data_IF_118918104834
#
_entry.id   IF_118918104834
#
_cell.length_a   1.000
_cell.length_b   1.000
_cell.length_c   1.000
_cell.angle_alpha   90.00
_cell.angle_beta   90.00
_cell.angle_gamma   90.00
#
_symmetry.space_group_name_H-M   'P 1'
#
loop_
_entity.id
_entity.type
_entity.pdbx_description
1 polymer ?
#
# COMPACT_ATOMS: atom_id res chain seq x y z
N UNK A 1 5.71 -43.64 -17.27
CA UNK A 1 6.77 -42.47 -17.62
C UNK A 1 5.82 -41.46 -18.03
N UNK A 2 4.92 -41.61 -18.74
CA UNK A 2 4.02 -40.93 -19.59
C UNK A 2 2.48 -39.85 -19.17
N UNK A 3 2.15 -40.49 -17.67
CA UNK A 3 0.79 -39.17 -17.42
C UNK A 3 1.43 -38.01 -16.50
N UNK A 4 2.47 -37.91 -15.96
CA UNK A 4 2.36 -36.81 -15.37
C UNK A 4 3.11 -35.36 -16.65
N UNK A 5 3.03 -35.48 -17.67
CA UNK A 5 4.27 -34.92 -18.67
C UNK A 5 2.78 -33.83 -19.06
N UNK A 6 1.26 -34.09 -19.28
CA UNK A 6 0.62 -33.60 -19.30
C UNK A 6 -0.22 -32.12 -18.44
N UNK A 7 -0.04 -32.75 -17.65
CA UNK A 7 -0.01 -31.77 -15.74
C UNK A 7 0.75 -30.83 -16.22
N UNK A 8 1.97 -30.79 -16.75
CA UNK A 8 3.04 -30.07 -16.54
C UNK A 8 2.69 -28.47 -17.72
N UNK A 9 2.16 -29.00 -18.83
CA UNK A 9 1.44 -27.96 -19.79
C UNK A 9 0.43 -27.06 -19.07
N UNK A 10 -0.52 -27.46 -18.43
CA UNK A 10 -1.02 -26.57 -17.35
C UNK A 10 -0.96 -25.84 -16.58
N UNK A 11 0.12 -25.63 -16.39
CA UNK A 11 0.76 -24.36 -15.05
C UNK A 11 1.29 -23.47 -15.68
N UNK A 12 1.90 -23.35 -16.80
CA UNK A 12 1.79 -21.98 -17.30
C UNK A 12 0.89 -21.15 -18.70
N UNK A 13 0.11 -22.34 -18.81
CA UNK A 13 -1.20 -21.99 -19.23
C UNK A 13 -2.15 -21.58 -18.49
N UNK A 14 -2.32 -21.35 -17.29
CA UNK A 14 -3.24 -21.32 -16.44
C UNK A 14 -2.77 -19.78 -15.66
N UNK A 15 -1.24 -19.28 -15.55
CA UNK A 15 -0.66 -18.29 -15.57
C UNK A 15 -0.89 -17.52 -16.68
N UNK A 16 -1.39 -17.87 -17.79
CA UNK A 16 -1.89 -17.16 -18.87
C UNK A 16 -3.56 -17.11 -18.55
N UNK A 17 -4.03 -17.31 -17.93
CA UNK A 17 -5.49 -17.86 -17.66
C UNK A 17 -6.23 -17.14 -16.38
N UNK A 18 -5.27 -16.06 -15.68
CA UNK A 18 -5.93 -15.69 -14.50
C UNK A 18 -6.49 -14.21 -14.91
N UNK A 19 -7.33 -13.91 -14.22
CA UNK A 19 -7.74 -12.45 -14.82
C UNK A 19 -7.39 -11.52 -14.69
N UNK A 20 -7.25 -10.59 -15.11
CA UNK A 20 -6.23 -9.21 -15.49
C UNK A 20 -6.80 -8.64 -14.20
N UNK A 21 -5.38 -8.07 -13.48
CA UNK A 21 -5.36 -8.05 -12.07
C UNK A 21 -4.88 -6.13 -12.01
N UNK A 22 -6.00 -5.52 -12.23
CA UNK A 22 -5.38 -3.92 -12.98
C UNK A 22 -4.50 -3.31 -11.49
N UNK A 23 -3.25 -2.89 -12.75
CA UNK A 23 -1.68 -2.30 -11.74
C UNK A 23 -1.81 -1.12 -11.26
N UNK A 24 -3.10 -0.78 -11.27
CA UNK A 24 -2.89 0.83 -10.91
C UNK A 24 -2.50 0.96 -9.22
N UNK A 25 -2.09 1.99 -8.82
CA UNK A 25 -1.41 2.59 -7.51
C UNK A 25 -2.69 2.28 -6.41
N UNK A 26 -3.09 2.04 -5.22
CA UNK A 26 -4.56 1.36 -4.68
C UNK A 26 -4.70 2.75 -3.95
N UNK A 27 -6.25 2.37 -4.33
CA UNK A 27 -6.83 3.90 -4.50
C UNK A 27 -7.03 4.26 -2.79
N UNK A 28 -6.37 5.66 -2.52
CA UNK A 28 -6.00 6.09 -1.50
C UNK A 28 -7.10 7.65 -1.32
N UNK A 29 -7.40 7.90 0.21
CA UNK A 29 -8.07 9.39 0.28
C UNK A 29 -8.01 9.47 1.15
N UNK A 30 -7.71 11.13 2.05
CA UNK A 30 -7.17 11.42 3.24
C UNK A 30 -8.49 12.31 3.94
N UNK A 31 -8.52 11.96 5.07
CA UNK A 31 -9.91 13.07 5.54
C UNK A 31 -9.63 13.10 6.94
N UNK A 32 -9.27 14.80 7.14
CA UNK A 32 -9.00 15.27 7.91
C UNK A 32 -10.04 16.10 8.67
N UNK A 33 -10.14 15.66 10.30
CA UNK A 33 -11.28 16.47 10.90
C UNK A 33 -10.38 17.10 12.01
N UNK A 34 -10.90 18.38 12.35
CA UNK A 34 -10.81 19.42 13.28
C UNK A 34 -12.04 19.52 14.65
N UNK A 35 -11.64 19.39 15.70
CA UNK A 35 -12.87 19.08 16.60
C UNK A 35 -12.61 20.43 17.28
N UNK A 36 -13.23 21.58 17.05
CA UNK A 36 -13.97 22.76 17.95
C UNK A 36 -15.17 22.33 18.86
N UNK A 37 -15.01 22.19 20.14
CA UNK A 37 -16.36 21.56 20.94
C UNK A 37 -17.08 20.86 20.54
N UNK A 38 -18.20 21.30 19.83
CA UNK A 38 -19.47 20.94 19.26
C UNK A 38 -19.21 20.78 17.27
N UNK A 39 -18.46 21.45 17.22
CA UNK A 39 -18.21 22.20 15.44
C UNK A 39 -17.20 21.13 15.12
N UNK A 40 -17.38 20.41 13.17
CA UNK A 40 -16.23 19.69 12.69
C UNK A 40 -15.75 20.70 11.63
N UNK A 41 -14.68 20.82 11.74
CA UNK A 41 -14.27 21.20 10.29
C UNK A 41 -13.34 20.32 9.98
N UNK A 42 -13.91 20.17 8.16
CA UNK A 42 -13.80 18.28 7.83
C UNK A 42 -12.66 19.42 6.60
N UNK A 43 -12.07 18.33 5.74
CA UNK A 43 -10.67 18.38 4.98
C UNK A 43 -10.85 17.22 4.45
N UNK A 44 -11.23 16.64 3.10
CA UNK A 44 -11.94 15.25 2.68
C UNK A 44 -10.78 15.19 0.83
N UNK A 45 -9.30 14.95 0.71
CA UNK A 45 -8.61 14.91 -0.12
C UNK A 45 -8.86 13.57 -1.05
N UNK A 46 -9.62 13.61 -2.41
CA UNK A 46 -9.97 12.72 -3.23
C UNK A 46 -9.53 12.70 -4.75
N UNK A 47 -8.86 11.48 -4.67
CA UNK A 47 -7.70 11.24 -6.19
C UNK A 47 -9.52 11.42 -7.30
N UNK A 48 -8.44 12.57 -8.19
CA UNK A 48 -9.86 12.77 -8.84
C UNK A 48 -10.02 11.55 -10.26
N UNK A 49 -9.04 11.12 -10.35
CA UNK A 49 -9.34 9.50 -11.22
C UNK A 49 -10.14 8.47 -10.71
N UNK A 50 -10.33 8.32 -9.28
CA UNK A 50 -10.86 7.50 -8.91
C UNK A 50 -12.41 7.76 -8.67
N UNK A 51 -12.34 9.31 -8.57
CA UNK A 51 -13.73 10.30 -8.61
C UNK A 51 -14.20 9.93 -10.01
N UNK A 52 -13.82 10.03 -11.17
CA UNK A 52 -13.81 9.74 -12.50
C UNK A 52 -14.40 8.60 -12.82
N UNK A 53 -14.34 7.53 -12.17
CA UNK A 53 -14.50 6.09 -12.17
C UNK A 53 -15.64 5.66 -11.76
N UNK A 54 -15.42 6.73 -10.55
CA UNK A 54 -16.87 6.11 -9.59
C UNK A 54 -18.46 7.29 -10.56
N UNK A 55 -18.03 8.15 -10.70
CA UNK A 55 -19.35 8.90 -10.93
C UNK A 55 -19.30 10.20 -12.64
N UNK A 56 -18.14 9.56 -13.13
CA UNK A 56 -17.95 10.23 -14.53
C UNK A 56 -17.60 11.58 -14.45
N UNK A 57 -16.91 12.13 -14.32
CA UNK A 57 -16.38 13.38 -14.11
C UNK A 57 -15.95 14.32 -15.67
N UNK A 58 -15.34 13.37 -16.37
CA UNK A 58 -15.15 13.58 -17.61
C UNK A 58 -16.24 13.57 -18.43
N UNK A 59 -16.22 14.58 -19.31
CA UNK A 59 -18.03 14.79 -19.69
C UNK A 59 -17.85 14.85 -20.96
N UNK A 60 -16.40 14.99 -21.86
CA UNK A 60 -16.06 15.05 -23.00
C UNK A 60 -16.07 13.71 -23.64
N UNK A 61 -15.29 12.87 -22.47
CA UNK A 61 -14.75 11.17 -22.78
C UNK A 61 -13.29 11.04 -23.44
N UNK A 62 -12.40 12.38 -23.28
CA UNK A 62 -11.07 12.71 -23.79
C UNK A 62 -9.82 12.29 -23.17
N UNK A 63 -10.32 11.83 -22.08
CA UNK A 63 -9.35 10.57 -21.04
C UNK A 63 -8.87 12.16 -20.31
N UNK A 64 -8.39 13.25 -19.80
CA UNK A 64 -8.30 14.39 -19.17
C UNK A 64 -9.09 15.37 -18.61
N UNK A 65 -9.17 15.00 -16.94
CA UNK A 65 -10.03 15.82 -16.14
C UNK A 65 -9.27 17.21 -16.58
N UNK A 66 -10.00 18.23 -16.88
CA UNK A 66 -9.86 19.66 -17.01
C UNK A 66 -10.73 20.40 -15.73
N UNK A 67 -10.00 21.62 -15.56
CA UNK A 67 -10.14 22.63 -13.95
C UNK A 67 -12.04 22.90 -14.15
N UNK A 68 -12.37 23.05 -15.52
CA UNK A 68 -14.09 23.26 -15.86
C UNK A 68 -14.84 22.28 -15.28
N UNK A 69 -14.32 20.90 -16.25
CA UNK A 69 -15.41 19.65 -15.36
C UNK A 69 -15.26 19.69 -14.31
N UNK A 70 -14.45 19.36 -13.57
CA UNK A 70 -14.44 18.94 -12.15
C UNK A 70 -15.22 20.42 -11.00
N UNK A 71 -15.21 21.56 -11.81
CA UNK A 71 -15.94 22.12 -11.09
C UNK A 71 -17.39 22.15 -11.23
N UNK A 72 -17.84 22.18 -12.74
CA UNK A 72 -19.07 21.74 -12.53
C UNK A 72 -19.60 20.66 -12.53
N UNK A 73 -18.88 19.55 -11.51
CA UNK A 73 -19.28 18.55 -11.16
C UNK A 73 -19.41 18.70 -9.51
N UNK A 74 -18.96 19.86 -8.69
CA UNK A 74 -18.63 19.76 -7.45
C UNK A 74 -19.57 19.49 -6.87
N UNK A 75 -20.94 19.72 -6.92
CA UNK A 75 -21.94 19.24 -6.42
C UNK A 75 -22.33 18.14 -6.14
N UNK A 76 -21.80 17.46 -7.14
CA UNK A 76 -21.92 15.52 -7.92
C UNK A 76 -20.66 15.18 -6.83
N UNK A 77 -19.62 15.66 -6.10
CA UNK A 77 -18.32 15.20 -5.73
C UNK A 77 -18.87 15.41 -4.80
N UNK A 78 -19.39 16.00 -3.66
CA UNK A 78 -19.73 16.24 -2.56
C UNK A 78 -20.68 15.03 -1.88
N UNK A 79 -21.93 15.51 -2.64
CA UNK A 79 -23.16 14.60 -2.97
C UNK A 79 -22.48 13.17 -2.48
N UNK A 80 -21.84 12.43 -3.32
CA UNK A 80 -21.32 11.11 -3.60
C UNK A 80 -20.16 11.08 -2.25
N UNK A 81 -19.49 11.69 -1.79
CA UNK A 81 -18.72 12.17 -0.89
C UNK A 81 -19.20 12.11 0.91
N UNK A 82 -20.17 12.75 0.76
CA UNK A 82 -20.81 12.81 1.89
C UNK A 82 -21.97 12.19 2.26
N UNK A 83 -22.49 11.61 1.68
CA UNK A 83 -23.87 10.61 1.69
C UNK A 83 -22.75 9.06 1.98
N UNK A 84 -21.64 9.13 2.14
CA UNK A 84 -20.39 8.24 2.61
C UNK A 84 -20.22 8.14 3.48
N UNK A 85 -19.96 9.55 4.09
CA UNK A 85 -19.28 9.62 5.42
C UNK A 85 -20.70 9.81 6.49
N UNK A 86 -20.39 9.04 7.57
CA UNK A 86 -20.92 9.12 8.86
C UNK A 86 -20.61 9.46 9.68
N UNK A 87 -20.60 10.51 10.63
CA UNK A 87 -19.78 10.81 11.77
C UNK A 87 -21.00 10.81 12.99
N UNK A 88 -20.85 10.04 14.08
CA UNK A 88 -21.66 10.19 15.59
C UNK A 88 -20.59 10.72 16.45
N UNK A 89 -21.11 11.31 17.56
CA UNK A 89 -20.56 11.73 18.64
C UNK A 89 -21.34 11.12 19.80
N UNK A 90 -20.46 10.52 20.91
CA UNK A 90 -20.90 10.25 22.26
C UNK A 90 -20.29 11.14 22.53
N UNK A 91 -21.47 11.52 23.54
CA UNK A 91 -20.30 12.23 24.97
C UNK A 91 -20.62 11.47 26.37
N UNK A 92 -19.82 11.83 27.29
CA UNK A 92 -19.77 11.54 28.71
C UNK A 92 -20.80 11.75 29.04
N UNK A 93 -21.65 10.55 29.67
CA UNK A 93 -22.44 10.59 30.89
C UNK A 93 -22.12 11.51 31.82
N UNK A 94 -23.10 12.64 32.07
CA UNK A 94 -23.14 13.64 33.43
C UNK A 94 -24.05 12.53 34.16
N UNK A 95 -23.19 12.06 35.17
CA UNK A 95 -23.56 11.47 36.48
C UNK A 95 -24.19 9.63 36.01
N UNK A 96 -25.02 9.21 36.92
CA UNK A 96 -25.58 7.75 36.44
C UNK A 96 -26.22 7.17 35.42
N UNK A 97 -26.68 8.48 34.48
CA UNK A 97 -27.22 8.47 33.42
C UNK A 97 -26.69 7.57 32.17
N UNK A 98 -27.71 6.18 31.44
CA UNK A 98 -27.32 5.87 30.81
C UNK A 98 -26.56 6.49 29.64
N UNK A 99 -25.37 5.82 28.96
CA UNK A 99 -24.34 6.51 27.57
C UNK A 99 -25.60 6.93 26.30
N UNK A 100 -26.13 8.28 26.79
CA UNK A 100 -27.24 8.63 25.66
C UNK A 100 -26.35 8.31 24.32
N UNK A 101 -27.17 7.81 23.88
CA UNK A 101 -27.47 7.33 22.20
C UNK A 101 -26.48 8.36 21.02
N UNK A 102 -25.15 7.62 20.35
CA UNK A 102 -24.78 8.65 19.42
C UNK A 102 -25.39 9.22 18.62
N UNK A 103 -25.25 10.75 18.76
CA UNK A 103 -25.99 11.38 17.83
C UNK A 103 -25.03 11.54 16.87
N UNK A 104 -25.65 11.43 15.59
CA UNK A 104 -25.01 11.72 14.30
C UNK A 104 -24.57 13.45 14.15
N UNK A 105 -23.34 13.80 13.75
CA UNK A 105 -23.15 14.82 13.71
C UNK A 105 -24.03 15.27 12.31
N UNK A 106 -24.35 16.37 11.75
CA UNK A 106 -25.07 16.72 10.43
C UNK A 106 -23.95 17.70 9.54
N UNK A 107 -24.06 16.80 8.83
CA UNK A 107 -22.33 17.96 7.59
C UNK A 107 -23.01 18.33 6.80
N UNK A 108 -22.54 19.46 6.32
CA UNK A 108 -22.50 20.49 5.32
C UNK A 108 -21.59 20.78 4.21
N UNK A 109 -21.59 20.49 2.88
CA UNK A 109 -20.63 21.24 2.18
C UNK A 109 -19.95 22.39 2.20
N UNK A 110 -18.75 22.38 1.79
CA UNK A 110 -18.06 23.92 2.01
C UNK A 110 -17.55 23.79 0.56
N UNK A 111 -16.16 25.06 0.75
CA UNK A 111 -15.50 24.98 -0.58
C UNK A 111 -15.11 23.85 -1.39
N UNK A 112 -14.71 23.42 -2.87
CA UNK A 112 -13.80 22.52 -3.26
C UNK A 112 -12.78 23.35 -4.14
N UNK A 113 -11.79 22.40 -3.61
CA UNK A 113 -9.77 23.25 -4.82
C UNK A 113 -9.64 21.27 -5.41
N UNK A 114 -8.50 21.98 -6.05
CA UNK A 114 -8.03 20.84 -6.45
C UNK A 114 -6.14 21.10 -5.91
N UNK A 115 -5.45 20.26 -5.65
CA UNK A 115 -4.56 19.60 -4.88
C UNK A 115 -4.03 18.80 -5.80
N UNK A 116 -2.60 18.70 -5.39
CA UNK A 116 -1.47 17.68 -6.11
C UNK A 116 -1.42 16.73 -4.93
N UNK A 117 -1.24 15.86 -5.01
CA UNK A 117 -0.11 14.84 -4.17
C UNK A 117 0.83 13.96 -5.02
N UNK A 118 1.54 12.92 -4.12
CA UNK A 118 2.40 12.72 -4.89
C UNK A 118 2.20 11.59 -6.12
N UNK A 119 0.47 10.84 -6.40
CA UNK A 119 0.23 10.42 -7.38
C UNK A 119 -0.91 10.70 -8.15
N UNK A 120 -1.41 12.32 -8.21
CA UNK A 120 -1.79 12.92 -8.92
C UNK A 120 -2.86 14.29 -8.39
N UNK A 121 -3.69 14.61 -9.43
CA UNK A 121 -4.22 15.51 -8.69
C UNK A 121 -5.79 14.93 -7.67
N UNK A 122 -5.72 15.38 -6.95
CA UNK A 122 -7.15 15.10 -5.70
C UNK A 122 -8.43 16.58 -5.88
N UNK A 123 -9.55 16.58 -5.84
CA UNK A 123 -10.77 17.11 -5.16
C UNK A 123 -10.65 16.97 -3.69
N UNK A 124 -10.17 18.46 -2.70
CA UNK A 124 -9.81 19.23 -1.74
C UNK A 124 -11.13 19.41 -1.37
N UNK A 125 -12.21 18.52 -0.91
CA UNK A 125 -13.48 18.93 -0.47
C UNK A 125 -13.61 19.46 1.01
N UNK A 126 -13.55 20.92 1.35
CA UNK A 126 -14.06 20.91 2.25
C UNK A 126 -15.34 21.44 3.16
N UNK A 127 -15.69 20.52 4.32
CA UNK A 127 -17.36 20.50 4.93
C UNK A 127 -17.23 20.80 6.23
N UNK A 128 -18.56 21.39 6.97
CA UNK A 128 -18.23 21.76 8.68
C UNK A 128 -19.77 20.32 8.66
N UNK A 129 -19.17 20.07 10.29
CA UNK A 129 -20.52 19.35 11.21
C UNK A 129 -20.86 19.84 12.17
N UNK A 130 -22.01 19.38 12.48
CA UNK A 130 -22.33 19.98 13.64
C UNK A 130 -23.49 18.89 14.61
N UNK A 131 -22.17 18.38 15.45
CA UNK A 131 -23.18 17.65 16.50
C UNK A 131 -23.80 18.19 17.60
N UNK A 132 -24.41 17.11 18.04
CA UNK A 132 -25.52 17.69 19.58
C UNK A 132 -24.15 18.14 21.06
N UNK A 133 -23.76 17.25 20.81
CA UNK A 133 -22.49 17.39 21.90
C UNK A 133 -21.47 17.52 21.50
N UNK A 134 -20.43 18.00 22.28
CA UNK A 134 -19.11 17.63 22.30
C UNK A 134 -18.95 15.91 22.67
N UNK A 135 -18.07 15.70 21.31
CA UNK A 135 -17.90 14.29 21.85
C UNK A 135 -16.56 14.24 22.97
N UNK A 136 -16.45 13.26 23.79
CA UNK A 136 -16.05 11.91 24.07
C UNK A 136 -15.37 11.17 23.18
N UNK A 137 -16.14 10.46 22.39
CA UNK A 137 -16.31 9.38 21.60
C UNK A 137 -16.39 9.80 20.17
N UNK A 138 -16.26 9.74 19.00
CA UNK A 138 -16.28 9.84 17.80
C UNK A 138 -16.22 8.75 17.15
N UNK A 139 -17.58 8.11 16.57
CA UNK A 139 -17.87 6.84 15.62
C UNK A 139 -17.20 7.61 14.35
N UNK A 140 -16.77 6.76 13.55
CA UNK A 140 -16.92 7.25 11.89
C UNK A 140 -17.16 6.47 11.19
N UNK A 141 -18.07 6.38 10.52
CA UNK A 141 -18.48 5.59 9.22
C UNK A 141 -18.12 5.98 7.75
N UNK A 142 -17.50 4.34 7.11
CA UNK A 142 -16.68 5.11 6.11
C UNK A 142 -17.32 3.90 5.05
N UNK A 143 -17.25 5.14 3.52
CA UNK A 143 -17.86 3.38 2.34
C UNK A 143 -17.09 4.63 1.06
N UNK A 144 -16.77 5.33 1.59
CA UNK A 144 -15.99 5.89 0.32
C UNK A 144 -15.54 5.00 -0.72
N UNK A 145 -15.94 4.82 -2.22
CA UNK A 145 -15.83 3.66 -3.21
C UNK A 145 -15.82 2.28 -2.89
N UNK A 146 -16.74 2.17 -1.60
CA UNK A 146 -16.86 0.71 -1.17
C UNK A 146 -17.81 0.00 -2.36
N UNK A 147 -18.35 0.59 -2.86
CA UNK A 147 -19.00 -0.11 -3.85
C UNK A 147 -18.03 -0.45 -5.31
N UNK A 148 -17.17 0.14 -5.49
CA UNK A 148 -16.13 0.05 -6.86
C UNK A 148 -15.09 -0.42 -6.48
N UNK A 149 -14.53 0.16 -5.80
CA UNK A 149 -12.99 -0.50 -5.29
C UNK A 149 -12.89 -1.09 -3.72
N UNK A 150 -12.74 -2.95 -3.85
CA UNK A 150 -12.94 -3.00 -2.07
C UNK A 150 -11.11 -2.81 -1.55
N UNK A 151 -10.25 -2.47 -2.51
CA UNK A 151 -9.07 -2.24 -1.49
C UNK A 151 -8.85 -0.94 -1.50
N UNK A 152 -9.80 0.01 -1.62
CA UNK A 152 -9.90 1.69 -1.50
C UNK A 152 -9.70 1.66 0.02
N UNK A 153 -8.73 2.50 0.65
CA UNK A 153 -7.99 3.28 1.98
C UNK A 153 -8.48 4.79 2.10
N UNK A 154 -9.35 4.81 3.22
CA UNK A 154 -9.19 6.45 3.77
C UNK A 154 -8.35 6.38 4.85
N UNK A 155 -7.43 7.31 4.99
CA UNK A 155 -6.38 7.56 6.05
C UNK A 155 -7.23 8.97 6.58
N UNK A 156 -7.49 8.75 8.12
CA UNK A 156 -7.86 9.51 8.86
C UNK A 156 -6.78 10.08 9.91
N UNK A 157 -6.95 11.47 10.03
CA UNK A 157 -6.56 12.15 11.01
C UNK A 157 -7.56 13.15 11.84
N UNK A 158 -7.66 12.56 12.76
CA UNK A 158 -8.57 13.49 13.80
C UNK A 158 -7.27 14.37 14.74
N UNK A 159 -8.07 15.67 14.92
CA UNK A 159 -7.39 16.69 15.72
C UNK A 159 -7.83 17.46 16.46
N UNK A 160 -7.78 17.38 17.72
CA UNK A 160 -8.51 17.95 19.08
C UNK A 160 -7.63 19.40 19.97
N UNK A 161 -7.24 20.35 19.85
CA UNK A 161 -6.06 21.09 20.12
C UNK A 161 -5.00 20.26 19.96
N UNK A 162 -3.76 19.98 20.36
CA UNK A 162 -2.69 19.48 20.62
C UNK A 162 -2.68 18.01 20.31
N UNK A 163 -3.90 17.31 20.98
CA UNK A 163 -4.17 15.70 20.50
C UNK A 163 -4.41 15.71 19.13
N UNK A 164 -3.71 14.17 18.50
CA UNK A 164 -3.65 14.13 17.07
C UNK A 164 -3.59 12.60 17.21
N UNK A 165 -4.81 11.99 16.43
CA UNK A 165 -5.37 10.49 16.20
C UNK A 165 -5.53 9.99 14.68
N UNK A 166 -5.26 8.93 14.68
CA UNK A 166 -5.34 8.30 13.17
C UNK A 166 -5.36 7.16 13.16
N UNK A 167 -6.04 7.15 12.37
CA UNK A 167 -7.27 5.43 11.96
C UNK A 167 -7.05 5.42 10.10
N UNK A 168 -7.39 3.99 10.23
CA UNK A 168 -7.03 3.51 8.93
C UNK A 168 -9.02 3.20 8.36
N UNK A 169 -9.52 3.46 7.80
CA UNK A 169 -10.67 3.24 7.05
C UNK A 169 -10.85 2.50 5.60
N UNK A 170 -11.87 1.42 5.09
CA UNK A 170 -11.87 1.28 4.07
C UNK A 170 -13.10 -0.25 3.93
N UNK A 171 -12.99 -1.44 3.07
CA UNK A 171 -14.36 -1.71 3.44
C UNK A 171 -14.25 -3.13 4.59
N UNK A 172 -12.55 -3.28 4.82
CA UNK A 172 -12.43 -4.28 6.02
C UNK A 172 -12.87 -3.74 7.32
N UNK A 173 -12.69 -2.27 7.05
CA UNK A 173 -12.41 -1.70 8.54
C UNK A 173 -14.05 -0.32 8.18
N UNK A 174 -15.00 -0.35 7.61
CA UNK A 174 -15.75 0.83 7.20
C UNK A 174 -15.76 1.67 8.45
N UNK A 175 -15.54 1.07 9.69
CA UNK A 175 -16.21 2.04 11.22
C UNK A 175 -15.30 2.44 12.27
N UNK A 176 -14.81 3.33 12.61
CA UNK A 176 -13.47 3.54 13.44
C UNK A 176 -14.11 4.33 14.88
N UNK A 177 -13.87 3.96 16.03
CA UNK A 177 -14.20 4.63 17.08
C UNK A 177 -13.16 5.30 17.97
N UNK A 178 -12.90 6.53 17.73
CA UNK A 178 -11.90 7.21 18.72
C UNK A 178 -11.96 7.89 19.94
N UNK A 179 -11.49 7.63 20.78
CA UNK A 179 -11.67 7.80 22.25
C UNK A 179 -10.28 9.26 22.28
N UNK A 180 -11.06 10.63 22.61
CA UNK A 180 -10.41 12.11 22.03
C UNK A 180 -9.57 12.22 23.68
N UNK A 181 -9.70 11.27 24.53
CA UNK A 181 -8.66 11.58 25.52
C UNK A 181 -7.80 11.51 25.54
N UNK A 182 -7.02 10.75 24.40
CA UNK A 182 -5.58 11.43 24.27
C UNK A 182 -4.50 10.11 24.59
N UNK A 183 -5.30 8.65 25.39
CA UNK A 183 -4.09 8.16 26.10
C UNK A 183 -3.40 7.14 25.64
N UNK A 184 -1.79 6.74 25.85
CA UNK A 184 -1.75 5.73 25.53
C UNK A 184 -2.02 4.63 24.38
N UNK A 185 -3.04 3.99 25.34
CA UNK A 185 -3.55 3.03 24.23
C UNK A 185 -4.44 3.55 22.80
N UNK A 186 -4.50 4.52 22.53
CA UNK A 186 -4.13 5.39 20.79
C UNK A 186 -3.21 5.27 20.35
N UNK A 187 -1.88 5.02 20.32
CA UNK A 187 -0.67 5.34 20.16
C UNK A 187 -0.60 3.57 19.69
N UNK A 188 -0.75 2.62 20.90
CA UNK A 188 -0.61 1.15 20.22
C UNK A 188 -1.52 0.69 19.67
N UNK A 189 -2.96 1.37 19.43
CA UNK A 189 -4.09 1.02 17.92
C UNK A 189 -2.76 1.30 16.71
N UNK A 190 -2.76 2.66 16.85
CA UNK A 190 -2.10 3.12 15.15
C UNK A 190 -1.33 2.33 15.30
N UNK A 191 -0.09 2.16 15.87
CA UNK A 191 0.84 1.21 15.59
C UNK A 191 0.42 -0.20 14.97
N UNK A 192 -0.45 -1.15 15.47
CA UNK A 192 -1.07 -2.39 15.29
C UNK A 192 -1.37 -1.95 13.32
N UNK A 193 -2.32 -1.14 13.48
CA UNK A 193 -3.28 -0.69 12.27
C UNK A 193 -2.13 -0.50 10.90
N UNK A 194 -1.05 0.19 11.67
CA UNK A 194 -0.09 0.28 10.38
C UNK A 194 0.34 -0.69 10.06
N UNK A 195 1.25 -2.00 11.42
CA UNK A 195 1.58 -3.08 11.19
C UNK A 195 0.80 -4.13 10.57
N UNK A 196 -0.55 -3.95 10.46
CA UNK A 196 -1.49 -5.08 9.58
C UNK A 196 -1.33 -4.15 8.08
N UNK A 197 -1.33 -2.87 8.06
CA UNK A 197 -1.40 -2.20 6.70
C UNK A 197 0.10 -2.59 5.94
N UNK A 198 0.98 -2.87 6.64
CA UNK A 198 2.56 -3.06 6.28
C UNK A 198 2.34 -4.59 5.34
N UNK A 199 1.81 -5.32 6.32
CA UNK A 199 1.58 -6.86 5.77
C UNK A 199 0.76 -7.19 4.52
N UNK A 200 -0.48 -6.46 4.15
CA UNK A 200 -1.30 -5.73 3.22
C UNK A 200 -0.64 -5.18 2.21
N UNK A 201 0.24 -4.65 2.32
CA UNK A 201 1.27 -3.98 1.29
C UNK A 201 1.79 -4.64 0.77
N UNK A 202 2.71 -5.77 1.34
CA UNK A 202 3.46 -6.52 1.02
C UNK A 202 2.37 -7.57 -0.34
N UNK A 203 1.56 -7.85 0.44
CA UNK A 203 0.45 -9.03 -0.03
C UNK A 203 -0.36 -8.43 -1.00
N UNK A 204 -0.69 -7.48 -1.58
CA UNK A 204 -1.53 -6.61 -2.47
C UNK A 204 -0.13 -6.22 -3.32
N UNK A 205 0.94 -5.73 -3.23
CA UNK A 205 1.85 -5.72 -4.15
C UNK A 205 2.37 -6.53 -4.97
N UNK A 206 1.71 -7.00 -6.12
CA UNK A 206 2.31 -8.10 -6.95
C UNK A 206 3.88 -8.09 -7.04
N UNK A 207 4.26 -6.69 -7.81
CA UNK A 207 5.42 -6.53 -7.74
C UNK A 207 6.76 -6.52 -6.60
N UNK A 208 6.34 -6.07 -5.52
CA UNK A 208 6.94 -6.67 -3.95
C UNK A 208 6.46 -8.16 -4.01
N UNK A 209 5.93 -9.09 -4.30
CA UNK A 209 5.86 -10.54 -4.47
C UNK A 209 6.97 -10.91 -5.08
N UNK A 210 6.98 -10.09 -6.17
CA UNK A 210 7.80 -11.36 -7.22
C UNK A 210 8.82 -10.84 -7.06
N UNK A 211 9.32 -9.57 -6.83
CA UNK A 211 10.40 -9.14 -6.31
C UNK A 211 11.15 -9.92 -5.15
N UNK A 212 10.60 -9.92 -4.18
CA UNK A 212 10.88 -10.98 -3.20
C UNK A 212 10.98 -12.62 -3.42
N UNK A 213 9.92 -13.01 -4.53
CA UNK A 213 10.03 -14.22 -5.41
C UNK A 213 11.58 -14.50 -5.62
N UNK A 214 11.85 -13.38 -6.48
CA UNK A 214 13.18 -13.53 -7.45
C UNK A 214 14.46 -13.32 -6.78
N UNK A 215 14.72 -12.84 -5.04
CA UNK A 215 15.44 -12.74 -4.27
C UNK A 215 15.78 -14.15 -3.83
N UNK A 216 14.52 -14.80 -3.55
CA UNK A 216 14.03 -16.39 -2.95
C UNK A 216 14.82 -17.49 -3.58
N UNK A 217 14.02 -17.36 -5.09
CA UNK A 217 14.64 -18.65 -5.66
C UNK A 217 16.20 -18.97 -5.66
N UNK A 218 17.68 -17.96 -5.66
CA UNK A 218 18.81 -18.57 -5.22
C UNK A 218 19.00 -19.14 -3.94
N UNK A 219 18.03 -18.68 -3.27
CA UNK A 219 18.04 -18.72 -1.84
C UNK A 219 18.75 -20.01 -1.28
N UNK A 220 18.31 -21.33 -1.93
CA UNK A 220 18.45 -22.73 -1.22
C UNK A 220 19.55 -23.10 -2.65
N UNK A 221 20.05 -22.10 -3.65
CA UNK A 221 21.47 -22.54 -3.97
C UNK A 221 22.23 -21.65 -4.19
N UNK A 222 23.59 -22.07 -4.07
CA UNK A 222 25.06 -21.08 -3.80
C UNK A 222 25.77 -21.38 -5.33
N UNK A 223 26.25 -20.25 -5.68
CA UNK A 223 27.03 -20.22 -7.03
C UNK A 223 28.61 -20.32 -6.72
N UNK A 224 28.80 -21.73 -7.29
CA UNK A 224 30.33 -21.74 -6.67
C UNK A 224 31.33 -21.43 -8.48
N UNK A 225 30.86 -20.39 -9.33
CA UNK A 225 31.68 -19.74 -9.57
C UNK A 225 31.81 -20.97 -11.49
N UNK A 226 31.33 -22.15 -11.19
CA UNK A 226 31.20 -23.20 -12.37
C UNK A 226 30.08 -23.92 -12.45
N UNK A 227 28.92 -23.01 -12.13
CA UNK A 227 27.40 -23.64 -11.64
C UNK A 227 26.60 -23.27 -10.17
N UNK A 228 25.37 -23.73 -10.19
CA UNK A 228 24.59 -23.47 -8.98
C UNK A 228 24.54 -24.54 -7.96
N UNK A 229 25.71 -24.88 -6.97
CA UNK A 229 25.33 -25.85 -6.38
C UNK A 229 24.14 -25.77 -5.02
N UNK A 230 24.12 -26.93 -4.56
CA UNK A 230 22.74 -26.75 -3.02
C UNK A 230 23.15 -26.01 -2.12
N UNK A 231 22.43 -25.65 -1.14
CA UNK A 231 22.74 -24.97 0.10
C UNK A 231 23.15 -26.26 0.86
N UNK A 232 24.41 -25.99 1.57
CA UNK A 232 24.50 -27.19 3.17
C UNK A 232 23.70 -27.47 3.78
N UNK A 233 23.07 -26.67 4.34
CA UNK A 233 22.01 -26.79 5.48
C UNK A 233 20.61 -25.47 5.32
N UNK A 234 19.61 -26.02 5.40
CA UNK A 234 18.54 -25.23 5.56
C UNK A 234 18.22 -24.15 6.37
N UNK A 235 19.25 -24.11 7.41
CA UNK A 235 19.72 -23.11 8.61
C UNK A 235 20.43 -22.19 7.99
N UNK A 236 21.25 -22.47 6.99
CA UNK A 236 22.06 -21.58 6.44
C UNK A 236 21.25 -20.81 5.34
N UNK A 237 20.45 -21.35 4.74
CA UNK A 237 19.92 -20.56 3.68
C UNK A 237 18.95 -19.86 4.33
N UNK A 238 18.01 -20.31 5.25
CA UNK A 238 17.45 -19.36 6.16
C UNK A 238 17.93 -17.86 6.97
N UNK A 239 19.15 -18.23 7.29
CA UNK A 239 20.11 -17.32 7.82
C UNK A 239 20.17 -16.04 6.57
N UNK A 240 20.69 -16.53 5.76
CA UNK A 240 21.00 -15.90 4.76
C UNK A 240 19.59 -14.71 3.82
N UNK A 241 18.71 -15.38 4.20
CA UNK A 241 17.36 -14.74 3.31
C UNK A 241 16.76 -13.86 4.40
N UNK A 242 17.16 -14.64 6.06
CA UNK A 242 16.96 -13.00 6.81
C UNK A 242 17.59 -12.32 6.83
N UNK A 243 19.05 -12.01 6.68
CA UNK A 243 19.70 -10.81 6.19
C UNK A 243 19.45 -10.39 5.06
N UNK A 244 18.90 -10.59 3.94
CA UNK A 244 18.60 -10.51 2.80
C UNK A 244 17.44 -9.61 2.48
N UNK A 245 16.22 -10.03 3.91
CA UNK A 245 15.06 -9.24 3.95
C UNK A 245 14.85 -8.25 4.50
N UNK A 246 15.52 -8.51 5.90
CA UNK A 246 16.10 -7.60 6.91
C UNK A 246 16.83 -6.37 6.13
N UNK A 247 17.52 -6.97 5.53
CA UNK A 247 18.38 -5.29 4.75
C UNK A 247 17.84 -4.60 3.86
N UNK A 248 16.95 -5.46 3.36
CA UNK A 248 15.90 -4.81 2.18
C UNK A 248 15.11 -4.02 2.75
N UNK A 249 14.21 -3.93 4.10
CA UNK A 249 13.34 -3.84 5.13
C UNK A 249 14.25 -2.39 5.57
N UNK A 250 15.04 -2.61 6.52
CA UNK A 250 15.88 -1.59 6.64
C UNK A 250 16.26 -0.14 5.74
N UNK A 251 16.79 -0.57 4.73
CA UNK A 251 16.73 0.29 3.08
C UNK A 251 15.37 0.98 3.39
N UNK A 252 14.24 0.30 2.58
CA UNK A 252 13.20 0.66 2.51
C UNK A 252 12.37 1.72 3.95
N UNK A 253 13.35 1.48 4.91
CA UNK A 253 12.29 2.32 5.97
C UNK A 253 13.50 3.26 5.84
N UNK A 254 14.45 3.79 5.86
CA UNK A 254 15.30 4.80 5.29
C UNK A 254 14.63 5.59 4.32
N UNK A 255 14.85 5.11 3.36
CA UNK A 255 13.91 6.25 2.25
C UNK A 255 12.23 6.46 2.43
N UNK A 256 11.92 5.21 3.23
CA UNK A 256 10.11 6.02 3.53
C UNK A 256 10.04 6.91 4.12
N UNK A 257 10.90 6.80 5.55
CA UNK A 257 11.57 7.85 6.58
C UNK A 257 11.74 9.30 5.74
N UNK A 258 12.51 9.19 4.57
CA UNK A 258 12.84 10.64 4.24
C UNK A 258 11.77 11.07 3.64
N UNK A 259 11.10 10.26 2.82
CA UNK A 259 10.08 10.86 2.01
C UNK A 259 9.00 11.01 2.28
N UNK A 260 8.49 10.15 4.24
CA UNK A 260 7.43 10.82 4.80
C UNK A 260 8.03 11.79 5.72
N UNK A 261 9.06 12.23 5.38
CA UNK A 261 9.46 13.49 6.41
C UNK A 261 9.31 14.83 5.66
N UNK A 262 9.23 15.03 3.77
CA UNK A 262 9.64 15.32 2.75
C UNK A 262 11.09 15.98 2.88
N UNK A 263 11.80 15.28 3.37
CA UNK A 263 13.34 15.59 2.96
C UNK A 263 13.80 15.25 1.48
N UNK A 264 13.14 14.22 0.88
CA UNK A 264 12.95 13.85 -0.70
C UNK A 264 11.68 13.14 -1.25
N UNK A 265 11.78 14.15 -2.22
CA UNK A 265 9.99 13.89 -3.06
C UNK A 265 10.75 13.64 -4.65
N UNK A 266 10.52 12.86 -5.06
CA UNK A 266 10.92 11.76 -6.38
C UNK A 266 9.40 12.13 -6.88
N UNK A 267 9.42 11.94 -8.39
CA UNK A 267 8.38 11.98 -9.27
C UNK A 267 7.57 10.29 -9.18
N UNK A 268 6.39 9.84 -8.90
CA UNK A 268 6.21 8.47 -8.43
C UNK A 268 6.51 7.63 -9.64
N UNK A 269 6.26 8.18 -11.17
CA UNK A 269 6.18 7.72 -12.48
C UNK A 269 7.99 7.33 -12.65
N UNK A 270 8.55 8.05 -12.05
CA UNK A 270 10.56 7.62 -12.12
C UNK A 270 10.75 6.28 -10.92
N UNK A 271 9.89 6.43 -9.90
CA UNK A 271 9.96 5.30 -8.68
C UNK A 271 9.66 4.13 -9.05
N UNK A 272 8.19 3.99 -9.22
CA UNK A 272 7.91 2.80 -10.30
C UNK A 272 8.08 2.53 -11.49
N UNK A 273 8.96 2.95 -12.08
CA UNK A 273 9.59 2.46 -13.27
C UNK A 273 10.70 2.11 -12.75
N UNK A 274 11.72 2.40 -11.85
CA UNK A 274 13.02 2.27 -10.97
C UNK A 274 12.82 0.91 -10.37
N UNK A 275 11.16 0.82 -9.79
CA UNK A 275 10.92 -0.38 -8.99
C UNK A 275 10.87 -2.12 -9.88
N UNK A 276 10.09 -1.76 -11.33
CA UNK A 276 10.03 -2.37 -12.22
C UNK A 276 11.48 -2.78 -13.01
N UNK A 277 12.39 -1.48 -13.05
CA UNK A 277 13.61 -2.18 -13.42
C UNK A 277 14.51 -2.87 -12.28
N UNK A 278 14.14 -2.57 -10.97
CA UNK A 278 15.43 -3.37 -10.11
C UNK A 278 14.57 -4.80 -10.09
N UNK A 279 13.19 -5.11 -10.45
CA UNK A 279 12.27 -6.61 -10.61
C UNK A 279 13.91 -7.27 -11.90
N UNK A 280 13.30 -6.46 -12.65
CA UNK A 280 13.91 -7.12 -13.96
C UNK A 280 15.34 -7.35 -13.92
N UNK A 281 16.19 -6.70 -12.88
CA UNK A 281 17.87 -6.96 -12.45
C UNK A 281 17.90 -8.03 -11.72
N UNK A 282 16.96 -7.81 -10.60
CA UNK A 282 17.01 -9.31 -9.99
C UNK A 282 16.62 -10.99 -10.95
N UNK A 283 16.13 -10.93 -11.47
CA UNK A 283 15.34 -11.55 -12.50
C UNK A 283 16.70 -12.37 -13.12
N UNK A 284 17.13 -11.35 -13.59
CA UNK A 284 18.31 -11.50 -14.61
C UNK A 284 19.72 -11.78 -13.95
N UNK A 285 19.68 -11.23 -12.89
CA UNK A 285 20.71 -12.01 -12.02
C UNK A 285 20.70 -13.71 -11.63
N UNK A 286 19.80 -13.80 -11.27
CA UNK A 286 19.37 -15.60 -11.39
C UNK A 286 19.77 -16.23 -12.35
N UNK A 287 19.39 -15.43 -13.89
CA UNK A 287 19.44 -16.02 -14.66
C UNK A 287 21.49 -16.34 -15.20
N UNK A 288 21.85 -14.96 -15.16
CA UNK A 288 23.30 -14.46 -15.67
C UNK A 288 23.84 -13.87 -14.09
N UNK A 289 24.43 -14.94 -12.70
CA UNK A 289 24.59 -14.27 -11.95
C UNK A 289 26.09 -13.35 -11.95
N UNK A 290 25.59 -11.76 -12.04
CA UNK A 290 26.45 -11.16 -12.41
C UNK A 290 26.74 -9.74 -11.26
N UNK A 291 25.73 -10.23 -10.23
CA UNK A 291 25.70 -8.96 -9.32
C UNK A 291 26.54 -9.39 -8.04
N UNK A 292 27.23 -8.44 -7.34
CA UNK A 292 28.11 -8.61 -6.23
C UNK A 292 28.39 -9.94 -5.16
N UNK A 293 29.09 -10.14 -4.98
CA UNK A 293 29.47 -11.82 -4.00
C UNK A 293 28.16 -11.75 -2.89
N UNK A 294 28.07 -10.40 -2.38
CA UNK A 294 26.84 -10.09 -1.14
C UNK A 294 25.88 -9.90 -1.44
N UNK A 295 24.54 -10.49 -1.93
CA UNK A 295 23.44 -10.48 -1.86
C UNK A 295 22.64 -9.57 -1.01
N UNK A 296 22.79 -9.48 0.18
CA UNK A 296 21.86 -8.60 1.20
C UNK A 296 22.20 -7.14 0.90
N UNK A 297 23.69 -6.85 0.22
CA UNK A 297 24.14 -5.29 -0.33
C UNK A 297 22.88 -4.97 -1.63
N UNK A 298 22.85 -5.99 -2.58
CA UNK A 298 22.04 -5.34 -3.57
C UNK A 298 20.40 -5.00 -3.35
N UNK A 299 19.92 -6.55 -2.11
CA UNK A 299 18.89 -6.07 -1.52
C UNK A 299 19.01 -4.85 -0.25
N UNK A 300 19.64 -4.36 -0.01
CA UNK A 300 19.99 -2.67 0.44
C UNK A 300 19.67 -2.12 -0.49
N UNK A 301 20.33 -1.92 -1.67
CA UNK A 301 20.37 -1.01 -3.12
C UNK A 301 18.76 -0.84 -3.31
N UNK A 302 18.07 -2.22 -3.42
CA UNK A 302 16.61 -2.31 -4.12
C UNK A 302 16.00 -1.98 -3.11
N UNK A 303 16.10 -2.03 -1.86
CA UNK A 303 14.95 -1.37 -0.31
C UNK A 303 15.08 -0.04 -0.22
N UNK A 304 16.05 0.76 -0.95
CA UNK A 304 15.83 2.31 -1.20
C UNK A 304 15.80 2.43 -2.28
N UNK A 305 15.21 1.82 -3.20
CA UNK A 305 14.48 2.41 -4.88
C UNK A 305 13.05 2.05 -4.29
N UNK A 306 12.67 1.23 -3.17
CA UNK A 306 11.46 0.38 -3.27
C UNK A 306 10.97 1.13 -1.69
N UNK A 307 11.35 2.26 -1.04
CA UNK A 307 10.83 2.71 0.11
C UNK A 307 10.17 4.54 -0.72
N UNK A 308 10.72 5.12 -1.58
CA UNK A 308 10.22 5.95 -2.10
C UNK A 308 8.79 5.79 -2.47
N UNK A 309 7.96 4.33 -2.87
CA UNK A 309 6.91 4.16 -3.52
C UNK A 309 5.95 4.59 -3.01
N UNK A 310 5.84 4.05 -1.39
CA UNK A 310 4.73 4.29 -0.32
C UNK A 310 4.52 5.57 0.52
N UNK A 311 6.06 6.30 0.47
CA UNK A 311 6.28 7.53 1.40
C UNK A 311 4.76 8.62 1.19
N UNK A 312 4.05 8.56 -0.32
CA UNK A 312 3.26 9.78 -0.22
C UNK A 312 1.97 9.62 0.46
N UNK A 313 1.51 8.49 0.78
CA UNK A 313 0.55 8.04 1.61
C UNK A 313 0.72 8.61 3.49
N UNK A 314 2.05 8.74 3.31
CA UNK A 314 1.70 9.22 5.11
C UNK A 314 2.30 10.83 4.98
N UNK A 315 3.07 11.00 4.14
CA UNK A 315 3.35 12.21 4.11
C UNK A 315 1.92 13.33 4.04
N UNK A 316 0.59 12.84 3.33
CA UNK A 316 -0.44 13.93 3.14
C UNK A 316 -1.40 13.69 4.86
N UNK A 317 -0.86 13.37 5.16
CA UNK A 317 -1.07 13.08 6.72
C UNK A 317 -0.92 14.54 7.45
N UNK A 318 -0.13 14.76 7.61
CA UNK A 318 0.43 16.41 8.08
C UNK A 318 0.30 15.73 9.93
N UNK A 319 1.16 14.43 9.86
CA UNK A 319 1.19 14.08 11.05
C UNK A 319 2.22 14.91 12.38
N UNK A 320 1.89 14.80 13.62
CA UNK A 320 3.03 15.10 14.89
C UNK A 320 4.43 13.76 14.01
N UNK A 321 5.42 14.47 14.52
CA UNK A 321 6.64 13.80 14.18
C UNK A 321 6.70 12.55 14.74
N UNK A 322 6.34 12.49 16.39
CA UNK A 322 6.44 11.26 17.40
C UNK A 322 5.35 10.47 16.66
N UNK A 323 4.16 10.89 16.55
CA UNK A 323 2.97 9.49 15.61
C UNK A 323 3.18 9.43 14.77
N UNK A 324 3.93 9.97 13.30
CA UNK A 324 4.19 9.45 12.20
C UNK A 324 5.51 8.86 12.51
N UNK A 325 6.78 8.92 12.91
CA UNK A 325 7.30 7.37 13.85
C UNK A 325 6.78 6.10 14.18
N UNK A 326 5.95 6.22 15.20
CA UNK A 326 5.55 5.51 15.69
C UNK A 326 4.73 4.66 14.48
N UNK A 327 3.83 5.65 13.08
CA UNK A 327 2.95 4.51 12.03
C UNK A 327 4.26 3.86 11.06
N UNK A 328 5.34 4.47 11.05
CA UNK A 328 6.02 4.28 10.37
C UNK A 328 7.25 2.79 10.69
N UNK A 329 7.10 3.42 12.05
CA UNK A 329 7.86 2.23 12.96
C UNK A 329 6.82 0.57 12.70
N UNK A 330 5.71 0.42 12.74
CA UNK A 330 4.42 0.04 12.72
C UNK A 330 4.67 -0.78 11.15
N UNK A 331 4.27 0.15 9.58
CA UNK A 331 4.10 -0.28 8.80
C UNK A 331 5.59 -0.78 8.76
N UNK A 332 7.13 -0.50 8.55
CA UNK A 332 7.83 -1.60 8.80
C UNK A 332 8.14 -2.44 9.00
N UNK A 333 7.73 -2.47 10.20
CA UNK A 333 7.57 -4.46 11.10
C UNK A 333 6.59 -5.03 10.10
N UNK A 334 5.47 -4.29 10.19
CA UNK A 334 4.06 -5.10 9.34
C UNK A 334 4.76 -5.71 8.17
N UNK A 335 5.63 -4.97 7.22
CA UNK A 335 6.06 -5.65 5.74
C UNK A 335 7.25 -6.47 6.01
N UNK A 336 8.18 -5.93 7.34
CA UNK A 336 9.14 -7.51 7.30
C UNK A 336 8.00 -8.95 7.49
N UNK A 337 7.34 -8.64 9.00
CA UNK A 337 6.44 -9.89 9.12
C UNK A 337 5.79 -10.50 7.84
N UNK A 338 5.66 -9.47 6.95
CA UNK A 338 4.72 -10.39 5.43
C UNK A 338 5.31 -10.69 5.00
N UNK A 339 6.86 -10.33 4.80
CA UNK A 339 7.92 -11.12 3.88
C UNK A 339 8.21 -12.29 4.83
N UNK A 340 8.26 -12.49 5.75
CA UNK A 340 9.43 -13.52 6.32
C UNK A 340 7.98 -14.96 6.09
N UNK A 341 6.37 -14.12 6.22
CA UNK A 341 5.72 -15.38 5.88
C UNK A 341 5.87 -16.10 5.14
N UNK A 342 5.68 -15.00 3.72
CA UNK A 342 6.19 -15.53 2.44
C UNK A 342 7.73 -16.48 3.03
N UNK A 343 8.70 -16.05 2.97
CA UNK A 343 9.97 -16.88 3.22
C UNK A 343 9.51 -18.43 4.15
N UNK A 344 8.71 -18.39 5.29
CA UNK A 344 8.31 -19.28 5.90
C UNK A 344 8.10 -20.72 4.83
N UNK A 345 6.69 -20.24 4.00
CA UNK A 345 6.28 -21.26 3.27
C UNK A 345 7.60 -21.45 2.31
N UNK A 346 7.77 -20.70 1.73
CA UNK A 346 8.83 -21.00 0.28
C UNK A 346 9.81 -21.46 0.46
N UNK A 347 10.26 -21.13 1.66
CA UNK A 347 11.99 -21.77 1.93
C UNK A 347 11.97 -22.80 2.04
N UNK A 348 11.39 -23.79 2.93
CA UNK A 348 11.46 -25.45 3.40
C UNK A 348 10.52 -26.39 1.76
N UNK A 349 10.07 -25.75 1.05
CA UNK A 349 9.47 -26.14 -0.24
C UNK A 349 10.65 -26.29 -1.47
N UNK A 350 11.01 -25.14 -1.50
CA UNK A 350 12.20 -24.69 -2.24
C UNK A 350 13.44 -25.55 -1.76
N UNK A 351 13.75 -25.40 -0.49
CA UNK A 351 14.76 -26.38 -0.17
C UNK A 351 14.74 -27.79 -0.77
N UNK A 352 13.57 -28.73 -0.07
CA UNK A 352 12.83 -29.97 -0.75
C UNK A 352 12.97 -30.28 -2.14
N UNK A 353 12.77 -29.16 -2.85
CA UNK A 353 12.79 -29.47 -4.40
C UNK A 353 14.51 -28.84 -4.90
N UNK A 354 15.12 -28.77 -4.21
CA UNK A 354 16.33 -28.12 -4.59
C UNK A 354 17.48 -28.88 -5.53
N UNK A 355 17.45 -29.96 -5.34
CA UNK A 355 17.97 -31.22 -6.28
C UNK A 355 17.60 -31.40 -7.14
N UNK A 356 16.20 -31.14 -7.42
CA UNK A 356 15.38 -31.95 -8.57
C UNK A 356 15.94 -30.56 -9.75
N UNK A 357 15.84 -31.60 -10.96
CA UNK A 357 15.84 -30.93 -12.50
C UNK A 357 15.11 -29.75 -12.80
N UNK A 358 13.79 -30.25 -12.08
CA UNK A 358 12.20 -29.43 -11.94
C UNK A 358 12.69 -27.94 -11.05
N UNK A 359 13.09 -27.78 -9.89
CA UNK A 359 13.44 -26.42 -9.38
C UNK A 359 14.91 -26.08 -10.02
N UNK A 360 15.56 -26.04 -10.94
CA UNK A 360 16.89 -25.98 -11.17
C UNK A 360 16.66 -25.18 -12.83
N UNK A 361 15.80 -26.18 -13.49
CA UNK A 361 15.19 -25.06 -15.06
C UNK A 361 14.21 -24.70 -15.06
N UNK A 362 12.85 -25.14 -14.77
CA UNK A 362 11.63 -24.95 -15.10
C UNK A 362 11.59 -23.47 -14.02
N UNK A 363 11.76 -24.01 -12.02
CA UNK A 363 11.41 -22.94 -11.52
C UNK A 363 12.55 -21.59 -11.48
N UNK A 364 13.65 -21.89 -11.97
CA UNK A 364 14.59 -20.93 -10.92
C UNK A 364 14.96 -20.07 -12.73
N UNK A 365 15.04 -20.84 -13.77
CA UNK A 365 15.21 -20.20 -14.42
C UNK A 365 14.52 -19.97 -15.53
N UNK A 366 13.12 -20.67 -15.61
CA UNK A 366 11.82 -20.50 -16.14
C UNK A 366 11.00 -19.07 -15.91
N UNK A 367 10.95 -19.38 -14.81
CA UNK A 367 10.46 -18.86 -13.39
C UNK A 367 11.05 -17.12 -13.19
N UNK A 368 12.85 -17.39 -13.33
CA UNK A 368 13.07 -15.80 -13.66
C UNK A 368 12.91 -15.13 -14.71
N UNK A 369 12.55 -16.45 -16.03
CA UNK A 369 12.61 -15.39 -17.44
C UNK A 369 10.74 -14.69 -17.17
N UNK A 370 10.10 -15.50 -16.58
CA UNK A 370 8.53 -14.93 -16.72
C UNK A 370 8.88 -14.01 -16.26
N UNK A 371 9.55 -13.62 -14.92
CA UNK A 371 9.51 -12.62 -13.94
C UNK A 371 9.80 -11.22 -14.94
N UNK A 372 11.00 -11.95 -15.72
CA UNK A 372 11.99 -10.65 -16.48
C UNK A 372 11.06 -10.66 -17.53
N UNK A 373 9.89 -10.71 -18.10
CA UNK A 373 9.29 -10.36 -19.01
C UNK A 373 8.01 -9.41 -18.69
N UNK A 374 7.51 -9.84 -17.46
CA UNK A 374 6.31 -9.31 -16.66
C UNK A 374 6.82 -7.88 -16.02
N UNK A 375 8.11 -8.10 -15.64
CA UNK A 375 8.46 -6.63 -15.07
C UNK A 375 8.82 -5.79 -16.34
N UNK A 376 9.01 -6.35 -17.51
CA UNK A 376 9.56 -5.95 -18.63
C UNK A 376 8.20 -4.72 -19.27
N UNK A 377 7.12 -5.55 -19.20
CA UNK A 377 5.61 -5.51 -19.99
C UNK A 377 5.75 -3.78 -18.74
N UNK A 378 5.71 -4.09 -17.43
CA UNK A 378 5.42 -2.88 -16.11
C UNK A 378 6.15 -1.65 -16.29
N UNK A 379 7.62 -1.89 -16.77
CA UNK A 379 8.40 -1.36 -16.70
C UNK A 379 7.83 -0.42 -17.98
N UNK A 380 7.83 -0.59 -19.27
CA UNK A 380 7.10 -0.03 -20.24
C UNK A 380 5.97 0.55 -19.68
N UNK A 381 4.80 -0.04 -19.35
CA UNK A 381 3.77 1.04 -19.28
C UNK A 381 3.79 2.22 -18.27
N UNK A 382 4.34 1.84 -16.93
CA UNK A 382 4.81 3.00 -16.25
C UNK A 382 6.11 4.08 -16.36
N UNK A 383 7.22 3.69 -17.41
CA UNK A 383 7.69 4.48 -17.99
C UNK A 383 7.12 5.27 -19.16
N UNK A 384 6.54 5.25 -19.86
CA UNK A 384 5.68 5.54 -21.14
C UNK A 384 4.17 5.97 -20.67
N UNK A 385 3.61 5.98 -19.79
CA UNK A 385 2.14 5.91 -19.28
C UNK A 385 1.76 5.39 -20.56
N UNK A 386 1.64 3.94 -20.78
CA UNK A 386 1.10 3.18 -21.87
C UNK A 386 -0.28 2.70 -21.22
N UNK A 387 -1.14 2.43 -22.02
CA UNK A 387 -2.02 0.90 -21.28
C UNK A 387 -1.82 -0.12 -22.40
N UNK A 388 -0.53 -0.67 -22.73
CA UNK A 388 0.02 -2.07 -23.69
C UNK A 388 -0.66 -3.33 -23.54
N UNK A 389 -1.18 -3.62 -22.42
CA UNK A 389 -2.13 -4.58 -22.16
C UNK A 389 -3.56 -3.92 -22.10
N UNK A 390 -4.66 -4.55 -22.25
CA UNK A 390 -5.80 -4.07 -21.54
C UNK A 390 -5.69 -3.89 -19.71
N UNK A 391 -4.79 -3.82 -19.11
CA UNK A 391 -3.88 -3.56 -17.98
C UNK A 391 -4.69 -2.69 -17.31
#
# INVERSE_FOLDING_TARGET
MTCCLKKLFLLPLMLLLAPAAVAHKPSDSYLSLELKGRQIEGQWDIALRDLDFAIGLDSDGDGQLTWEEVRSHHGRIAAYALSRLNISAEARPEGAAPVRSAGTCVLGAGGQLIDRHTDGAYAVLRFHGECAAAPERLKIVYRLFADTDAQHKGLLRVQQGASVQTAILGVDHPQQVLHLDGGDASQGRAFFDYARLGVQHIWAGFDHILFLISLLLPAVLVWSGHGWRQAESLRSAAIDVCKVVTAFTLAHSVTLSLSALELVSLPSRLVEAAIAASVIVAALNNLFPFLLRKRWMAAFGFGLVHGFGFASVLAGLGLPAESMLLSLAGFNLGVELGQLAIVAIFLPLAYALRATWFYRRPVLQGGSAAIALLAGIWLLERALDLKLAGI
#
